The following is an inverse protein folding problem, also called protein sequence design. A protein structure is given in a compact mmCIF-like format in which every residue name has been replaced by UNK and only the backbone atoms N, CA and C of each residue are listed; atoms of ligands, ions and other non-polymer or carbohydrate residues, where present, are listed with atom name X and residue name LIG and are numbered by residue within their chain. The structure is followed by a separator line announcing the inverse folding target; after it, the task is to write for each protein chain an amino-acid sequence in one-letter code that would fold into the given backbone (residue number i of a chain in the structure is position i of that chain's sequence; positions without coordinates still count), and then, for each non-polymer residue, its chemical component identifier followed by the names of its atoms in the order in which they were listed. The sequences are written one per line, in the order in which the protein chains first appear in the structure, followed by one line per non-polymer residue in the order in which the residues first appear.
data_IF_480526482856
#
_entry.id   IF_480526482856
#
_cell.length_a   1.000
_cell.length_b   1.000
_cell.length_c   1.000
_cell.angle_alpha   90.00
_cell.angle_beta   90.00
_cell.angle_gamma   90.00
#
_symmetry.space_group_name_H-M   'P 1'
#
loop_
_entity.id
_entity.type
_entity.pdbx_description
1 polymer ?
#
# COMPACT_ATOMS: atom_id res chain seq x y z
N UNK A 1 -12.10 32.56 11.14
CA UNK A 1 -12.41 30.97 11.89
C UNK A 1 -11.65 29.99 10.74
N UNK A 2 -11.08 29.49 10.97
CA UNK A 2 -10.63 27.91 10.38
C UNK A 2 -11.44 26.98 9.93
N UNK A 3 -11.46 26.61 8.99
CA UNK A 3 -12.29 25.24 8.37
C UNK A 3 -12.14 23.96 9.91
N UNK A 4 -13.36 23.52 10.47
CA UNK A 4 -13.71 22.43 10.96
C UNK A 4 -13.21 21.19 10.69
N UNK A 5 -13.46 20.60 9.01
CA UNK A 5 -12.44 19.58 8.34
C UNK A 5 -11.45 19.47 8.11
N UNK A 6 -10.86 20.68 7.05
CA UNK A 6 -9.57 20.82 7.04
C UNK A 6 -7.97 22.23 7.32
N UNK A 7 -8.95 22.65 8.40
CA UNK A 7 -8.23 23.60 8.96
C UNK A 7 -8.02 25.09 8.05
N UNK A 8 -8.37 25.09 6.48
CA UNK A 8 -7.73 26.34 5.93
C UNK A 8 -8.72 27.37 6.23
N UNK A 9 -8.82 28.70 5.88
CA UNK A 9 -9.68 29.67 6.21
C UNK A 9 -11.07 29.41 5.54
N UNK A 10 -12.06 29.16 6.37
CA UNK A 10 -13.51 28.98 6.43
C UNK A 10 -13.99 30.31 5.48
N UNK A 11 -15.12 29.78 4.34
CA UNK A 11 -16.07 30.79 3.25
C UNK A 11 -16.97 30.93 3.68
N UNK A 12 -17.58 31.14 4.71
CA UNK A 12 -18.93 31.01 5.38
C UNK A 12 -19.93 30.23 4.78
N UNK A 13 -18.90 28.77 4.78
CA UNK A 13 -19.99 27.80 5.06
C UNK A 13 -20.02 27.34 6.37
N UNK A 14 -21.87 27.11 6.80
CA UNK A 14 -21.70 26.74 8.29
C UNK A 14 -22.65 25.54 8.31
N UNK A 15 -22.95 24.81 9.57
CA UNK A 15 -23.81 23.67 9.93
C UNK A 15 -25.09 24.30 10.64
N UNK A 16 -26.49 24.08 11.07
CA UNK A 16 -27.48 24.21 11.38
C UNK A 16 -28.19 23.11 11.94
N UNK A 17 -28.22 22.88 12.88
CA UNK A 17 -29.05 21.83 13.58
C UNK A 17 -30.30 22.20 13.83
N UNK A 18 -31.17 21.86 12.94
CA UNK A 18 -32.73 21.48 12.80
C UNK A 18 -33.33 21.59 14.11
N UNK A 19 -32.84 20.13 15.14
CA UNK A 19 -32.64 19.63 16.32
C UNK A 19 -33.31 20.54 17.58
N UNK A 20 -32.63 22.05 17.04
CA UNK A 20 -32.76 22.88 18.23
C UNK A 20 -33.61 24.39 18.04
N UNK A 21 -34.59 24.89 18.51
CA UNK A 21 -35.06 25.71 18.46
C UNK A 21 -34.31 26.98 17.73
N UNK A 22 -35.01 27.74 17.24
CA UNK A 22 -34.63 28.95 16.70
C UNK A 22 -34.31 30.20 17.95
N UNK A 23 -33.09 30.60 18.40
CA UNK A 23 -32.46 31.10 19.01
C UNK A 23 -31.77 30.46 20.10
N UNK A 24 -31.49 28.60 20.42
CA UNK A 24 -30.70 28.30 21.18
C UNK A 24 -29.14 28.31 20.36
N UNK A 25 -28.31 28.56 21.22
CA UNK A 25 -27.29 28.66 20.67
C UNK A 25 -26.52 27.26 20.04
N UNK A 26 -26.85 26.24 20.11
CA UNK A 26 -26.78 24.85 19.67
C UNK A 26 -27.15 25.01 18.21
N UNK A 27 -28.15 25.55 17.93
CA UNK A 27 -28.72 25.37 16.46
C UNK A 27 -27.63 26.12 15.70
N UNK A 28 -26.68 26.86 16.24
CA UNK A 28 -25.95 27.67 15.21
C UNK A 28 -24.57 27.20 15.86
N UNK A 29 -23.75 26.56 16.04
CA UNK A 29 -22.14 26.51 16.38
C UNK A 29 -21.33 27.35 15.65
N UNK A 30 -20.90 28.41 16.23
CA UNK A 30 -20.02 29.42 15.92
C UNK A 30 -18.50 28.60 15.49
N UNK A 31 -18.51 27.33 15.56
CA UNK A 31 -17.01 26.71 15.27
C UNK A 31 -17.29 25.87 13.93
N UNK A 32 -18.51 25.49 13.48
CA UNK A 32 -18.98 24.84 12.68
C UNK A 32 -18.81 25.48 10.87
N UNK A 33 -17.54 25.81 11.13
CA UNK A 33 -17.58 26.52 9.44
C UNK A 33 -16.45 25.93 8.87
N UNK A 34 -17.01 25.92 7.30
CA UNK A 34 -16.48 25.24 6.08
C UNK A 34 -15.73 26.34 5.36
N UNK A 35 -14.54 25.44 4.62
CA UNK A 35 -14.13 26.22 3.11
C UNK A 35 -14.53 26.27 1.99
N UNK A 36 -15.65 25.06 2.16
CA UNK A 36 -15.99 24.60 0.36
C UNK A 36 -16.90 23.89 1.01
N UNK A 37 -18.46 23.36 0.09
CA UNK A 37 -19.15 22.83 -0.56
C UNK A 37 -18.80 21.03 0.67
N UNK A 38 -17.74 20.78 -0.02
CA UNK A 38 -17.29 19.79 0.10
C UNK A 38 -16.58 19.22 1.38
N UNK A 39 -15.71 19.96 2.08
CA UNK A 39 -15.81 20.44 3.65
C UNK A 39 -16.94 20.48 4.35
N UNK A 40 -18.57 21.02 3.80
CA UNK A 40 -19.44 20.47 4.48
C UNK A 40 -20.26 19.62 4.59
N UNK A 41 -20.63 19.20 3.39
CA UNK A 41 -21.02 17.50 2.46
C UNK A 41 -19.99 16.68 3.63
N UNK A 42 -18.84 16.58 3.62
CA UNK A 42 -18.23 15.80 4.21
C UNK A 42 -18.74 15.49 5.76
N UNK A 43 -18.42 16.64 6.71
CA UNK A 43 -19.07 16.87 7.91
C UNK A 43 -20.65 16.17 8.49
N UNK A 44 -21.66 16.54 7.21
CA UNK A 44 -22.72 16.49 7.20
C UNK A 44 -23.06 15.05 7.33
N UNK A 45 -22.59 14.21 6.39
CA UNK A 45 -22.36 12.62 6.21
C UNK A 45 -21.85 11.88 7.97
N UNK A 46 -20.93 12.45 8.06
CA UNK A 46 -20.46 12.02 9.77
C UNK A 46 -21.35 12.49 10.72
N UNK A 47 -21.89 13.68 10.80
CA UNK A 47 -22.66 14.49 11.93
C UNK A 47 -24.07 13.33 11.51
N UNK A 48 -24.82 12.99 10.83
CA UNK A 48 -25.98 12.33 10.25
C UNK A 48 -25.39 11.14 10.90
N UNK A 49 -24.21 10.43 10.49
CA UNK A 49 -24.12 9.10 11.18
C UNK A 49 -23.89 8.61 12.44
N UNK A 50 -22.91 9.61 12.98
CA UNK A 50 -23.06 10.08 14.62
C UNK A 50 -24.53 9.85 15.05
N UNK A 51 -25.43 10.89 14.47
CA UNK A 51 -26.79 10.99 15.11
C UNK A 51 -27.68 9.70 15.25
N UNK A 52 -27.44 8.95 14.04
CA UNK A 52 -27.83 7.84 13.90
C UNK A 52 -28.05 7.09 15.12
N UNK A 53 -26.67 6.66 15.24
CA UNK A 53 -25.65 6.10 16.32
C UNK A 53 -26.40 6.43 17.49
N UNK A 54 -26.47 7.54 18.24
CA UNK A 54 -26.97 8.24 19.08
C UNK A 54 -28.43 7.97 19.72
N UNK A 55 -29.40 8.05 18.35
CA UNK A 55 -30.40 7.72 18.74
C UNK A 55 -30.49 6.34 18.58
N UNK A 56 -29.50 5.36 18.57
CA UNK A 56 -29.68 3.39 18.33
C UNK A 56 -30.67 3.19 16.83
N UNK A 57 -30.51 4.15 16.18
CA UNK A 57 -30.86 3.59 14.60
C UNK A 57 -30.22 2.60 13.90
N UNK A 58 -28.98 3.14 14.61
CA UNK A 58 -27.66 2.51 13.63
C UNK A 58 -26.56 1.89 14.49
N UNK A 59 -26.33 0.39 14.78
CA UNK A 59 -25.46 -0.17 16.09
C UNK A 59 -24.01 0.51 16.03
N UNK A 60 -23.40 0.44 17.51
CA UNK A 60 -22.15 0.85 17.63
C UNK A 60 -21.26 -0.22 16.86
N UNK A 61 -20.63 -0.34 16.26
CA UNK A 61 -20.06 -1.23 15.62
C UNK A 61 -18.70 -0.77 16.30
N UNK A 62 -18.22 -1.53 16.80
CA UNK A 62 -16.86 -0.99 16.98
C UNK A 62 -15.97 -1.42 15.87
N UNK A 63 -15.64 -0.50 15.38
CA UNK A 63 -14.67 -0.44 13.72
C UNK A 63 -13.51 -1.71 14.88
N UNK A 64 -13.04 -2.73 14.72
CA UNK A 64 -11.90 -3.22 14.48
C UNK A 64 -10.43 -2.24 14.69
N UNK A 65 -9.79 -2.83 15.39
CA UNK A 65 -9.02 -1.53 15.98
C UNK A 65 -7.53 -1.92 14.49
N UNK A 66 -7.96 -2.73 13.82
CA UNK A 66 -7.18 -3.07 12.30
C UNK A 66 -7.83 -3.23 11.34
N UNK A 67 -8.05 -1.92 10.86
CA UNK A 67 -8.87 -1.95 9.04
C UNK A 67 -7.67 -2.41 8.13
N UNK A 68 -7.61 -3.70 7.94
CA UNK A 68 -6.73 -4.07 7.01
C UNK A 68 -7.56 -3.58 5.56
N UNK A 69 -6.19 -3.28 4.56
CA UNK A 69 -6.75 -3.06 3.10
C UNK A 69 -7.17 -4.67 2.37
N UNK A 70 -8.06 -4.53 1.44
CA UNK A 70 -8.60 -5.92 0.64
C UNK A 70 -6.52 -6.21 0.09
N UNK A 71 -5.55 -5.75 0.13
CA UNK A 71 -4.10 -6.45 -0.06
C UNK A 71 -4.01 -7.15 1.17
N UNK A 72 -3.89 -6.61 2.23
CA UNK A 72 -3.24 -7.13 3.87
C UNK A 72 -4.24 -8.42 3.99
N UNK A 73 -5.71 -8.22 3.81
CA UNK A 73 -6.41 -9.31 3.62
C UNK A 73 -6.57 -10.28 3.17
N UNK A 74 -6.17 -9.90 1.64
CA UNK A 74 -5.85 -11.46 0.52
C UNK A 74 -4.46 -11.99 1.14
N UNK A 75 -3.11 -11.56 1.86
CA UNK A 75 -2.23 -11.75 1.93
C UNK A 75 -2.40 -12.67 3.01
N UNK A 76 -3.36 -12.14 4.32
CA UNK A 76 -3.50 -13.25 5.35
C UNK A 76 -4.04 -14.15 5.30
N UNK A 77 -4.84 -14.23 4.07
CA UNK A 77 -5.15 -15.15 3.82
C UNK A 77 -4.08 -16.10 2.93
N UNK A 78 -3.43 -15.96 2.23
CA UNK A 78 -2.55 -16.64 1.73
C UNK A 78 -1.55 -16.96 2.52
N UNK A 79 -1.53 -16.70 4.09
CA UNK A 79 -0.80 -17.10 5.25
C UNK A 79 -1.12 -18.73 5.81
N UNK A 80 -2.55 -18.56 5.37
CA UNK A 80 -2.95 -19.99 6.06
C UNK A 80 -2.50 -21.41 5.36
N UNK A 81 -2.14 -21.15 4.32
CA UNK A 81 -1.27 -22.22 3.96
C UNK A 81 0.02 -22.72 4.22
N UNK A 82 0.71 -21.62 4.79
CA UNK A 82 1.94 -21.60 5.17
C UNK A 82 1.73 -21.57 6.54
N UNK A 83 0.70 -21.10 7.24
CA UNK A 83 0.91 -22.04 9.07
C UNK A 83 0.55 -22.99 8.88
N UNK A 84 -0.09 -23.42 7.87
CA UNK A 84 -0.57 -25.02 7.97
C UNK A 84 0.58 -26.37 8.00
N UNK A 85 1.46 -25.63 6.93
CA UNK A 85 2.65 -26.55 6.75
C UNK A 85 3.48 -26.42 7.95
N UNK A 86 3.61 -25.12 8.39
CA UNK A 86 4.19 -25.29 9.43
C UNK A 86 3.93 -25.96 10.52
N UNK A 87 2.69 -26.00 11.02
CA UNK A 87 1.89 -26.70 12.20
C UNK A 87 1.84 -28.28 11.65
N UNK A 88 2.11 -28.36 10.35
CA UNK A 88 1.97 -29.82 10.23
C UNK A 88 3.72 -30.45 10.43
N UNK A 89 4.62 -29.51 10.29
CA UNK A 89 5.52 -29.93 10.52
C UNK A 89 6.24 -30.36 12.27
N UNK A 90 5.50 -29.54 12.94
CA UNK A 90 5.65 -29.56 14.08
C UNK A 90 4.52 -30.99 14.85
N UNK A 91 3.20 -31.09 14.31
CA UNK A 91 2.50 -31.65 14.77
C UNK A 91 1.12 -31.36 15.06
N UNK A 92 0.26 -31.34 14.96
CA UNK A 92 -1.24 -30.57 15.44
C UNK A 92 -1.11 -31.22 16.36
N UNK A 93 -0.96 -33.16 17.23
CA UNK A 93 -1.52 -32.80 18.28
C UNK A 93 -1.27 -32.26 19.36
N UNK A 94 -0.29 -31.36 19.79
CA UNK A 94 0.02 -30.24 20.68
C UNK A 94 -0.62 -29.36 20.28
N UNK A 95 -1.17 -28.53 21.31
CA UNK A 95 -1.69 -27.21 21.16
C UNK A 95 -0.87 -26.01 21.48
N UNK A 96 -1.39 -24.87 20.33
CA UNK A 96 -0.55 -23.92 20.62
C UNK A 96 -0.02 -23.05 21.87
N UNK A 97 -0.24 -22.80 23.22
CA UNK A 97 -0.14 -22.72 24.79
C UNK A 97 1.06 -23.55 24.89
N UNK A 98 1.09 -24.86 24.43
CA UNK A 98 2.46 -25.48 24.94
C UNK A 98 3.61 -25.29 24.22
N UNK A 99 3.48 -24.98 22.62
CA UNK A 99 4.55 -24.65 22.25
C UNK A 99 5.77 -24.23 22.80
N UNK A 100 6.79 -24.70 22.57
CA UNK A 100 8.42 -24.33 23.02
C UNK A 100 8.71 -22.87 22.00
N UNK A 101 9.39 -22.28 22.69
CA UNK A 101 9.46 -20.76 21.97
C UNK A 101 10.63 -20.87 20.64
N UNK A 102 10.99 -22.06 20.46
CA UNK A 102 11.37 -22.52 18.84
C UNK A 102 10.33 -22.85 17.72
N UNK A 103 9.10 -23.45 18.52
CA UNK A 103 8.24 -23.84 17.64
C UNK A 103 7.19 -23.13 17.26
N UNK A 104 7.15 -21.93 18.38
CA UNK A 104 6.41 -20.63 18.23
C UNK A 104 6.84 -19.81 16.91
N UNK A 105 8.45 -19.26 17.38
CA UNK A 105 9.24 -18.60 16.23
C UNK A 105 9.20 -19.54 14.87
N UNK A 106 9.05 -20.68 14.70
CA UNK A 106 8.89 -21.46 13.41
C UNK A 106 7.77 -20.90 12.53
N UNK A 107 6.55 -21.06 13.36
CA UNK A 107 5.31 -20.80 12.78
C UNK A 107 5.22 -19.03 12.46
N UNK A 108 5.46 -18.49 13.58
CA UNK A 108 5.71 -17.29 12.92
C UNK A 108 6.36 -16.62 11.89
N UNK A 109 7.89 -17.30 11.93
CA UNK A 109 9.05 -16.41 10.84
C UNK A 109 7.71 -17.34 9.17
N UNK A 110 7.26 -18.49 9.12
CA UNK A 110 6.48 -18.93 7.69
C UNK A 110 5.47 -17.99 7.72
N UNK A 111 4.81 -17.73 8.53
CA UNK A 111 3.74 -16.90 8.14
C UNK A 111 4.11 -15.24 7.83
N UNK A 112 5.07 -14.77 8.42
CA UNK A 112 5.15 -13.59 8.72
C UNK A 112 6.40 -13.31 6.71
N UNK A 113 7.20 -14.51 6.63
CA UNK A 113 8.07 -14.60 4.97
C UNK A 113 6.77 -14.86 4.03
N UNK A 114 5.71 -15.50 4.36
CA UNK A 114 4.60 -15.70 3.37
C UNK A 114 4.14 -14.21 3.50
N UNK A 115 3.33 -13.33 4.33
CA UNK A 115 2.97 -12.36 4.34
C UNK A 115 4.02 -11.22 3.36
N UNK A 116 5.22 -11.28 3.67
CA UNK A 116 5.84 -10.36 2.85
C UNK A 116 6.05 -10.91 1.29
N UNK A 117 6.30 -12.23 1.34
CA UNK A 117 6.55 -12.20 -0.27
C UNK A 117 4.98 -12.13 -0.54
N UNK A 118 3.46 -11.90 0.15
CA UNK A 118 2.54 -12.02 -0.54
C UNK A 118 2.38 -10.52 -0.99
N UNK A 119 3.08 -9.23 -0.43
CA UNK A 119 3.37 -7.93 -0.60
C UNK A 119 4.33 -7.68 -1.43
N UNK A 120 5.13 -8.30 -1.67
CA UNK A 120 6.36 -7.96 -2.77
C UNK A 120 5.56 -8.38 -3.99
N UNK A 121 4.87 -9.80 -3.96
CA UNK A 121 4.10 -10.05 -5.34
C UNK A 121 3.02 -8.76 -6.03
N UNK A 122 2.77 -8.26 -4.63
CA UNK A 122 1.52 -7.59 -5.09
C UNK A 122 2.11 -5.74 -5.77
N UNK A 123 2.77 -5.88 -4.87
CA UNK A 123 3.46 -4.66 -5.15
C UNK A 123 4.76 -4.16 -6.36
N UNK A 124 5.37 -5.69 -6.63
CA UNK A 124 5.83 -5.73 -8.45
C UNK A 124 4.47 -5.99 -9.24
N UNK A 125 3.34 -6.63 -9.03
CA UNK A 125 2.24 -6.38 -10.17
C UNK A 125 1.61 -5.00 -10.11
N UNK A 126 1.66 -3.99 -9.19
CA UNK A 126 1.24 -2.91 -9.13
C UNK A 126 2.45 -1.62 -8.94
N UNK A 127 3.45 -1.87 -9.49
CA UNK A 127 4.30 -0.92 -9.47
C UNK A 127 3.78 -0.02 -10.39
N UNK A 128 3.18 0.07 -11.58
CA UNK A 128 3.11 0.70 -12.55
C UNK A 128 1.61 0.54 -12.97
N UNK A 129 1.26 1.80 -12.84
CA UNK A 129 0.11 2.07 -13.36
C UNK A 129 -0.61 1.51 -14.81
N UNK A 130 -1.81 1.16 -14.98
CA UNK A 130 -2.19 0.08 -16.06
C UNK A 130 -2.04 1.72 -17.10
N UNK A 131 -0.57 1.55 -18.02
CA UNK A 131 -0.84 2.48 -19.06
C UNK A 131 -1.22 1.61 -20.37
N UNK A 132 -2.28 1.88 -21.09
CA UNK A 132 -2.49 1.27 -22.31
C UNK A 132 -2.04 0.77 -23.29
N UNK A 133 -1.78 -0.03 -23.77
CA UNK A 133 -0.78 -0.66 -24.81
C UNK A 133 0.53 -0.86 -24.80
N UNK A 134 0.87 -1.13 -23.36
CA UNK A 134 2.09 -1.44 -22.82
C UNK A 134 2.03 -3.13 -21.96
N UNK A 135 2.93 -3.67 -22.29
CA UNK A 135 2.14 -5.26 -21.94
C UNK A 135 3.18 -5.40 -20.90
N UNK A 136 4.76 -4.91 -20.99
CA UNK A 136 5.98 -5.26 -20.39
C UNK A 136 6.57 -3.59 -19.91
N UNK A 137 6.17 -3.14 -18.44
CA UNK A 137 7.59 -2.09 -18.35
C UNK A 137 8.52 -2.68 -18.36
N UNK A 138 9.34 -1.67 -18.71
CA UNK A 138 10.84 -1.66 -19.00
C UNK A 138 11.45 -1.86 -17.48
N UNK A 139 11.50 -2.83 -16.67
CA UNK A 139 11.99 -2.62 -15.14
C UNK A 139 13.22 -2.40 -14.80
N UNK A 140 14.33 -2.50 -15.65
CA UNK A 140 15.88 -1.82 -15.41
C UNK A 140 16.21 -0.81 -16.06
N UNK A 141 16.40 0.39 -15.64
CA UNK A 141 16.47 1.88 -15.60
C UNK A 141 18.00 1.56 -16.95
N UNK A 142 18.51 0.47 -16.83
CA UNK A 142 20.21 0.55 -17.16
C UNK A 142 20.33 -0.95 -18.56
N UNK A 143 19.27 -1.92 -18.54
CA UNK A 143 19.30 -2.73 -19.43
C UNK A 143 19.48 -1.96 -20.85
N UNK A 144 20.02 -0.76 -21.15
CA UNK A 144 20.54 -0.11 -22.58
C UNK A 144 21.80 0.32 -22.23
N UNK A 145 22.60 0.34 -21.25
CA UNK A 145 23.87 1.01 -20.40
C UNK A 145 25.24 0.16 -21.15
N UNK A 146 24.90 -1.39 -21.80
CA UNK A 146 25.58 -2.16 -21.97
C UNK A 146 26.57 -1.80 -23.54
N UNK A 147 26.41 -1.16 -23.82
CA UNK A 147 27.20 -0.50 -24.77
C UNK A 147 28.04 1.02 -24.58
N UNK A 148 27.43 1.62 -23.70
CA UNK A 148 27.79 3.46 -23.56
C UNK A 148 28.57 3.23 -22.14
N UNK A 149 29.38 2.41 -21.53
CA UNK A 149 30.78 2.77 -20.86
C UNK A 149 31.79 3.52 -21.53
N UNK A 150 31.95 4.53 -21.48
CA UNK A 150 33.21 5.53 -22.07
C UNK A 150 34.47 4.39 -21.56
N UNK A 151 34.78 3.57 -20.72
CA UNK A 151 36.19 3.46 -19.81
C UNK A 151 35.92 1.43 -20.41
N UNK A 152 35.30 0.91 -21.25
CA UNK A 152 35.27 -0.46 -22.03
C UNK A 152 36.21 0.10 -23.32
N UNK A 153 37.13 -0.22 -23.73
CA UNK A 153 37.73 -0.66 -24.88
C UNK A 153 36.58 -1.67 -25.88
N UNK A 154 36.65 -1.04 -26.98
CA UNK A 154 35.79 -2.08 -27.99
C UNK A 154 36.45 -3.42 -28.83
N UNK A 155 35.84 -4.47 -27.97
CA UNK A 155 36.07 -6.00 -28.28
C UNK A 155 36.34 -6.26 -29.76
N UNK A 156 36.47 -5.24 -30.61
CA UNK A 156 36.31 -5.50 -32.02
C UNK A 156 37.70 -5.38 -32.97
N UNK A 157 38.53 -4.86 -32.24
CA UNK A 157 40.14 -4.51 -32.16
C UNK A 157 41.19 -5.41 -32.18
N UNK A 158 40.40 -6.16 -31.57
CA UNK A 158 41.98 -7.57 -31.56
C UNK A 158 42.03 -8.53 -32.32
N UNK A 159 41.08 -8.60 -33.56
CA UNK A 159 40.84 -9.45 -34.62
C UNK A 159 41.78 -9.41 -35.32
N UNK A 160 41.46 -8.08 -36.31
CA UNK A 160 41.85 -7.44 -37.49
C UNK A 160 43.71 -7.09 -37.50
N UNK A 161 44.62 -7.14 -35.93
CA UNK A 161 45.66 -7.04 -35.91
C UNK A 161 46.49 -8.19 -36.12
N UNK A 162 45.99 -9.40 -36.53
CA UNK A 162 46.82 -10.44 -36.55
C UNK A 162 46.78 -11.05 -37.90
N UNK A 163 45.90 -10.40 -39.01
CA UNK A 163 46.24 -11.03 -40.56
C UNK A 163 46.55 -10.11 -41.10
N UNK A 164 47.57 -8.98 -40.78
CA UNK A 164 48.33 -8.18 -42.10
C UNK A 164 49.57 -8.48 -41.13
N UNK A 165 50.02 -9.02 -41.60
CA UNK A 165 51.54 -9.62 -41.68
C UNK A 165 51.91 -9.62 -43.34
N UNK A 166 52.67 -8.93 -44.70
CA UNK A 166 52.83 -8.81 -45.34
C UNK A 166 53.83 -10.15 -45.64
N UNK A 167 53.53 -11.15 -46.74
CA UNK A 167 54.86 -11.98 -47.02
C UNK A 167 55.35 -11.01 -48.51
N UNK A 168 56.65 -10.82 -48.66
CA UNK A 168 57.06 -10.47 -49.75
C UNK A 168 58.74 -11.20 -49.44
N UNK A 169 59.66 -11.94 -49.83
CA UNK A 169 59.50 -12.46 -51.09
C UNK A 169 61.03 -11.75 -51.88
N UNK A 170 62.01 -12.18 -51.38
CA UNK A 170 63.64 -12.74 -52.30
C UNK A 170 63.77 -11.73 -53.08
N UNK A 171 64.99 -11.19 -53.15
CA UNK A 171 66.56 -10.79 -54.44
C UNK A 171 67.59 -10.51 -53.10
#
# INVERSE_FOLDING_TARGET
MKCWVCKRQARGYGHSDLRHPVGDARRYPIDWVFCSRRCQEAFHALYGQWLRVQEGRTPKTEVAMIDPSDVELAAMKKCLKAFGAAAESIGFAKPLGEYSEAEAMQVIDAIVTCYTDAMVEHHEATKYPPVRGLKDPVSDPFADLEDDLPWEEPKAQAQTARTAAPKEARR
#
